data_IF_018296959371
#
_entry.id   IF_018296959371
#
_cell.length_a   1.000
_cell.length_b   1.000
_cell.length_c   1.000
_cell.angle_alpha   90.00
_cell.angle_beta   90.00
_cell.angle_gamma   90.00
#
_symmetry.space_group_name_H-M   'P 1'
#
loop_
_entity.id
_entity.type
_entity.pdbx_description
1 polymer ?
#
# COMPACT_ATOMS: atom_id res chain seq x y z
N UNK A 1 -1.28 18.06 -14.28
CA UNK A 1 -1.45 16.77 -13.89
C UNK A 1 -1.70 17.05 -12.28
N UNK A 2 -2.03 15.52 -12.10
CA UNK A 2 -3.21 16.09 -10.59
C UNK A 2 -2.25 15.66 -9.24
N UNK A 3 -1.40 15.31 -9.66
CA UNK A 3 0.31 15.10 -8.69
C UNK A 3 1.29 15.73 -8.82
N UNK A 4 1.63 16.19 -9.72
CA UNK A 4 2.68 17.25 -10.43
C UNK A 4 2.20 18.78 -10.50
N UNK A 5 1.44 19.31 -9.61
CA UNK A 5 0.82 20.39 -9.84
C UNK A 5 1.69 21.94 -9.84
N UNK A 6 2.64 21.44 -9.46
CA UNK A 6 4.02 22.65 -9.06
C UNK A 6 4.97 22.50 -9.81
N UNK A 7 4.95 22.42 -11.19
CA UNK A 7 6.18 22.43 -11.95
C UNK A 7 7.60 23.10 -11.69
N UNK A 8 6.80 24.46 -11.76
CA UNK A 8 8.28 25.56 -11.45
C UNK A 8 8.28 25.96 -9.92
N UNK A 9 8.26 24.98 -9.22
CA UNK A 9 8.58 25.16 -7.78
C UNK A 9 7.54 24.41 -6.59
N UNK A 10 8.64 23.71 -5.93
CA UNK A 10 7.67 22.83 -5.24
C UNK A 10 8.49 22.73 -3.84
N UNK A 11 8.06 23.18 -2.50
CA UNK A 11 8.71 22.73 -1.48
C UNK A 11 8.69 21.42 -0.93
N UNK A 12 7.93 20.46 -2.05
CA UNK A 12 7.46 18.88 -1.46
C UNK A 12 8.40 18.45 -2.65
N UNK A 13 9.13 17.20 -2.34
CA UNK A 13 9.79 16.59 -3.46
C UNK A 13 9.25 15.99 -4.82
N UNK A 14 10.29 15.92 -5.89
CA UNK A 14 9.59 15.43 -7.11
C UNK A 14 8.38 16.25 -7.84
N UNK A 15 8.40 17.92 -7.30
CA UNK A 15 7.71 18.59 -7.63
C UNK A 15 6.09 18.40 -7.81
N UNK A 16 5.87 17.97 -6.63
CA UNK A 16 4.45 17.34 -5.97
C UNK A 16 3.74 18.44 -5.55
N UNK A 17 2.50 18.19 -5.61
CA UNK A 17 1.59 19.37 -5.04
C UNK A 17 1.30 19.49 -3.55
N UNK A 18 2.04 18.06 -3.09
CA UNK A 18 0.85 17.59 -1.66
C UNK A 18 2.01 16.52 -0.99
N UNK A 19 1.94 16.98 0.23
CA UNK A 19 3.24 15.60 0.99
C UNK A 19 2.59 14.21 0.84
N UNK A 20 3.91 13.56 0.72
CA UNK A 20 3.94 12.12 -0.36
C UNK A 20 5.33 11.23 0.69
N UNK A 21 4.90 10.21 1.39
CA UNK A 21 6.47 9.62 1.82
C UNK A 21 7.10 8.73 1.13
N UNK A 22 8.22 8.94 0.90
CA UNK A 22 9.50 8.52 -0.09
C UNK A 22 9.83 7.20 0.08
N UNK A 23 9.93 6.99 1.99
CA UNK A 23 10.63 5.92 2.64
C UNK A 23 9.89 4.80 2.02
N UNK A 24 10.71 3.76 2.37
CA UNK A 24 10.15 2.07 2.31
C UNK A 24 9.03 2.26 3.91
N UNK A 25 9.88 2.53 4.96
CA UNK A 25 8.87 2.66 6.36
C UNK A 25 8.71 4.03 6.47
N UNK A 26 7.67 4.59 7.23
CA UNK A 26 7.18 5.54 7.81
C UNK A 26 6.16 5.15 8.85
N UNK A 27 6.29 6.28 10.14
CA UNK A 27 4.48 6.64 10.85
C UNK A 27 3.72 6.82 10.81
N UNK A 28 2.78 6.60 10.25
CA UNK A 28 1.41 6.77 10.12
C UNK A 28 0.99 7.54 10.49
N UNK A 29 0.81 8.94 9.54
CA UNK A 29 -0.21 9.63 9.66
C UNK A 29 -0.93 10.28 8.85
N UNK A 30 -2.15 10.48 8.48
CA UNK A 30 -2.94 10.71 7.76
C UNK A 30 -2.50 11.91 6.50
N UNK A 31 -2.09 12.92 6.83
CA UNK A 31 -1.38 14.25 6.46
C UNK A 31 -0.51 13.64 5.63
N UNK A 32 0.36 13.03 6.11
CA UNK A 32 1.83 12.25 5.10
C UNK A 32 1.43 11.42 4.11
N UNK A 33 0.59 11.25 3.80
CA UNK A 33 -0.39 10.71 2.71
C UNK A 33 -1.29 11.63 2.02
N UNK A 34 -1.37 12.87 2.11
CA UNK A 34 -2.51 13.56 1.48
C UNK A 34 -2.25 13.63 -0.09
N UNK A 35 -1.36 13.61 -0.56
CA UNK A 35 -1.12 12.85 -2.12
C UNK A 35 -1.99 11.78 -2.49
N UNK A 36 -1.92 10.78 -2.07
CA UNK A 36 -2.91 9.53 -2.03
C UNK A 36 -4.28 9.66 -1.96
N UNK A 37 -4.42 10.44 -0.45
CA UNK A 37 -5.94 10.63 0.45
C UNK A 37 -6.27 11.71 -0.53
N UNK A 38 -5.91 12.84 -1.75
CA UNK A 38 -6.57 13.60 -2.57
C UNK A 38 -7.52 12.62 -3.23
N UNK A 39 -7.38 11.24 -3.84
CA UNK A 39 -8.13 10.62 -4.70
C UNK A 39 -8.54 8.99 -3.87
N UNK A 40 -7.76 8.89 -3.09
CA UNK A 40 -8.39 7.47 -2.29
C UNK A 40 -9.01 7.72 -0.95
N UNK A 41 -9.81 7.11 -0.26
CA UNK A 41 -10.56 7.43 0.51
C UNK A 41 -9.47 7.05 1.88
N UNK A 42 -9.09 7.90 2.68
CA UNK A 42 -7.91 7.30 3.79
C UNK A 42 -8.35 6.55 5.07
N UNK A 43 -9.87 6.43 4.52
CA UNK A 43 -10.49 4.97 5.84
C UNK A 43 -9.73 3.63 5.59
N UNK A 44 -9.29 3.60 4.14
CA UNK A 44 -8.11 2.10 3.74
C UNK A 44 -7.43 2.24 4.69
N UNK A 45 -6.15 2.72 4.79
CA UNK A 45 -5.68 2.76 6.10
C UNK A 45 -5.44 2.79 7.45
N UNK A 46 -7.20 3.36 8.14
CA UNK A 46 -7.57 3.51 9.60
C UNK A 46 -8.41 3.01 10.10
N UNK A 47 -9.15 1.67 9.19
CA UNK A 47 -10.13 1.36 9.43
C UNK A 47 -9.77 -0.30 9.48
N UNK A 48 -9.75 -0.96 11.11
CA UNK A 48 -9.29 -2.53 11.19
C UNK A 48 -9.89 -3.29 10.35
N UNK A 49 -11.49 -3.01 10.36
CA UNK A 49 -12.23 -3.95 9.48
C UNK A 49 -12.69 -3.42 8.55
N UNK A 50 -13.08 -3.81 7.81
CA UNK A 50 -14.06 -3.37 6.60
C UNK A 50 -14.62 -4.51 5.40
N UNK A 51 -15.41 -4.19 4.90
CA UNK A 51 -15.92 -5.41 3.39
C UNK A 51 -16.35 -4.54 2.25
N UNK A 52 -16.49 -3.34 2.42
CA UNK A 52 -16.04 -2.55 0.94
C UNK A 52 -15.03 -1.51 0.83
N UNK A 53 -14.32 -0.84 1.63
CA UNK A 53 -13.38 -0.17 1.48
C UNK A 53 -12.20 -0.95 0.62
N UNK A 54 -11.74 -2.10 0.88
CA UNK A 54 -10.99 -2.44 -0.51
C UNK A 54 -11.14 -3.83 -0.54
N UNK A 55 -10.43 -4.54 -1.29
CA UNK A 55 -10.07 -5.78 -1.87
C UNK A 55 -9.27 -6.59 -1.07
N UNK A 56 -8.30 -5.43 -0.59
CA UNK A 56 -7.19 -6.38 0.20
C UNK A 56 -7.39 -6.11 1.39
N UNK A 57 -7.66 -7.65 1.67
CA UNK A 57 -8.75 -8.10 3.29
C UNK A 57 -8.56 -9.65 3.18
N UNK A 58 -8.72 -10.02 4.97
CA UNK A 58 -8.88 -11.48 4.56
C UNK A 58 -10.05 -11.40 5.93
N UNK A 59 -10.89 -11.94 4.85
CA UNK A 59 -12.70 -11.99 5.49
C UNK A 59 -12.75 -10.62 5.49
N UNK A 60 -13.09 -9.97 7.13
CA UNK A 60 -13.73 -8.47 7.04
C UNK A 60 -12.21 -7.69 7.25
N UNK A 61 -11.16 -8.36 7.88
CA UNK A 61 -9.82 -7.33 8.17
C UNK A 61 -9.35 -6.94 7.15
N UNK A 62 -8.66 -5.83 7.75
CA UNK A 62 -7.97 -4.55 6.84
C UNK A 62 -6.52 -5.27 6.73
N UNK A 63 -6.20 -5.67 5.45
CA UNK A 63 -4.41 -5.53 5.42
C UNK A 63 -4.11 -4.29 4.96
N UNK A 64 -4.67 -3.17 4.21
CA UNK A 64 -4.09 -2.02 4.53
C UNK A 64 -3.47 -1.53 5.87
N UNK A 65 -4.75 -1.77 6.73
CA UNK A 65 -4.13 -1.21 8.20
C UNK A 65 -3.59 -2.03 8.66
N UNK A 66 -3.15 -3.44 8.19
CA UNK A 66 -1.91 -4.37 8.99
C UNK A 66 -1.05 -3.88 8.66
N UNK A 67 -0.44 -3.43 7.42
CA UNK A 67 0.72 -3.24 6.87
C UNK A 67 0.98 -1.61 6.54
N UNK A 68 0.30 -0.62 6.64
CA UNK A 68 0.32 0.74 6.76
C UNK A 68 0.22 1.38 7.89
N UNK A 69 -0.78 1.20 9.39
CA UNK A 69 -0.97 1.91 10.34
C UNK A 69 -0.61 1.32 11.39
N UNK A 70 0.98 1.89 11.37
CA UNK A 70 2.22 1.26 12.23
C UNK A 70 3.27 2.14 12.41
N UNK A 71 3.69 2.59 13.70
CA UNK A 71 5.23 3.34 14.09
C UNK A 71 5.78 2.72 12.76
N UNK A 72 6.32 1.67 12.34
CA UNK A 72 6.92 1.62 11.18
C UNK A 72 6.50 0.92 10.18
N UNK A 73 4.76 1.84 9.77
CA UNK A 73 4.38 1.08 8.82
C UNK A 73 4.88 1.26 7.47
N UNK A 74 4.32 0.28 6.12
CA UNK A 74 4.90 0.36 5.25
C UNK A 74 4.25 1.34 4.13
N UNK A 75 4.94 2.14 3.35
CA UNK A 75 3.82 3.57 2.75
C UNK A 75 3.32 2.93 1.20
N UNK A 76 2.82 3.80 1.01
CA UNK A 76 1.64 3.00 -0.17
C UNK A 76 2.39 2.47 -1.35
N UNK A 77 3.91 3.56 -1.45
CA UNK A 77 4.87 3.24 -2.69
C UNK A 77 5.79 1.94 -2.55
N UNK A 78 5.72 1.45 -1.22
CA UNK A 78 6.52 0.13 -0.89
C UNK A 78 5.90 -1.04 -1.71
N UNK A 79 4.36 -0.90 -1.81
CA UNK A 79 3.92 -2.02 -2.70
C UNK A 79 3.57 -1.30 -3.89
N UNK A 80 2.46 -0.28 -4.01
CA UNK A 80 2.31 0.17 -5.38
C UNK A 80 3.02 1.07 -6.27
N UNK A 81 3.29 1.02 -7.24
CA UNK A 81 3.75 2.03 -8.42
C UNK A 81 3.24 3.04 -8.86
N UNK A 82 3.58 4.66 -8.90
CA UNK A 82 2.54 5.37 -9.10
C UNK A 82 2.20 6.13 -10.14
N UNK A 83 3.63 5.39 -11.10
CA UNK A 83 3.20 5.38 -12.64
C UNK A 83 2.70 3.90 -13.14
N UNK A 84 3.25 3.43 -13.28
CA UNK A 84 2.74 2.03 -13.89
C UNK A 84 3.24 0.22 -13.03
N UNK A 85 2.56 -0.31 -13.40
CA UNK A 85 2.99 -1.89 -12.99
C UNK A 85 2.53 -2.56 -13.85
N UNK A 86 2.83 -3.58 -14.38
CA UNK A 86 2.47 -4.81 -14.93
C UNK A 86 1.48 -5.88 -14.52
N UNK A 87 1.37 -5.86 -12.65
CA UNK A 87 0.86 -6.46 -12.18
C UNK A 87 -0.50 -5.85 -11.60
N UNK A 88 -1.50 -6.68 -11.06
CA UNK A 88 -2.85 -6.19 -10.97
C UNK A 88 -2.97 -4.87 -9.77
N UNK A 89 -3.81 -4.10 -9.76
CA UNK A 89 -3.88 -3.40 -8.82
C UNK A 89 -2.39 -2.56 -8.51
N UNK A 90 -1.87 -2.57 -9.77
CA UNK A 90 -0.88 -1.33 -9.66
C UNK A 90 0.75 -1.36 -8.63
N UNK A 91 0.46 -3.02 -7.87
CA UNK A 91 1.53 -3.76 -7.43
C UNK A 91 2.51 -3.96 -7.87
N UNK A 92 3.37 -3.09 -7.68
CA UNK A 92 4.80 -3.15 -8.07
C UNK A 92 5.64 -4.54 -8.47
N UNK A 93 6.59 -4.50 -9.40
CA UNK A 93 7.36 -5.86 -9.35
C UNK A 93 8.21 -5.98 -8.35
N UNK A 94 8.96 -5.04 -8.04
CA UNK A 94 10.18 -4.97 -6.94
C UNK A 94 9.64 -3.78 -6.25
N UNK A 95 10.80 -3.45 -4.74
CA UNK A 95 10.51 -2.65 -4.18
C UNK A 95 12.29 -1.94 -3.97
N UNK A 96 13.01 -1.10 -3.74
CA UNK A 96 14.53 -1.09 -3.17
C UNK A 96 14.15 -0.75 -1.60
N UNK A 97 15.12 -1.15 -0.68
CA UNK A 97 15.07 -1.47 -0.15
C UNK A 97 16.62 -1.47 0.37
N UNK A 98 17.20 0.11 1.18
CA UNK A 98 18.71 -0.32 1.14
C UNK A 98 19.40 -0.33 -0.34
N UNK A 99 20.43 -1.39 0.05
CA UNK A 99 21.13 -1.67 -1.34
C UNK A 99 20.47 -2.68 -2.65
N UNK A 100 19.80 -3.08 -2.03
CA UNK A 100 18.59 -4.20 -2.33
C UNK A 100 17.38 -3.91 -3.25
N UNK A 101 16.95 -4.59 -3.93
CA UNK A 101 15.60 -4.96 -4.70
C UNK A 101 14.81 -5.60 -4.34
N UNK A 102 14.14 -5.92 -3.52
CA UNK A 102 13.10 -7.19 -3.32
C UNK A 102 11.98 -7.49 -4.00
N UNK A 103 11.62 -8.66 -4.96
CA UNK A 103 10.78 -8.47 -5.57
C UNK A 103 9.28 -8.67 -5.30
N UNK A 104 8.01 -8.15 -5.25
CA UNK A 104 7.06 -8.33 -5.01
C UNK A 104 6.09 -9.02 -6.17
N UNK A 105 5.64 -10.59 -6.06
CA UNK A 105 4.77 -11.32 -6.52
C UNK A 105 3.81 -11.55 -6.15
N UNK A 106 2.74 -10.88 -7.17
CA UNK A 106 1.23 -10.49 -6.61
C UNK A 106 0.27 -11.31 -7.75
N UNK A 107 -0.28 -12.25 -7.07
CA UNK A 107 -1.75 -13.18 -7.76
C UNK A 107 -2.44 -13.16 -7.31
N UNK A 108 -3.54 -12.33 -8.09
CA UNK A 108 -4.97 -12.29 -7.58
C UNK A 108 -5.59 -13.83 -8.02
N UNK A 109 -6.59 -13.86 -6.78
CA UNK A 109 -7.58 -15.31 -6.90
C UNK A 109 -9.12 -14.21 -7.04
N UNK A 110 -9.82 -15.63 -7.39
CA UNK A 110 -10.93 -14.65 -7.58
C UNK A 110 -12.03 -14.11 -6.53
N UNK A 111 -11.22 -14.54 -5.06
CA UNK A 111 -11.73 -13.86 -4.02
C UNK A 111 -11.25 -13.28 -3.15
N UNK A 112 -9.58 -13.04 -3.86
CA UNK A 112 -8.40 -12.89 -2.65
C UNK A 112 -7.12 -12.63 -3.22
N UNK A 113 -6.40 -13.10 -2.59
CA UNK A 113 -5.16 -12.91 -3.55
C UNK A 113 -3.73 -13.41 -3.20
N UNK A 114 -2.39 -13.50 -3.68
CA UNK A 114 -1.41 -14.13 -3.05
C UNK A 114 -0.05 -13.11 -2.92
N UNK A 115 0.30 -13.27 -2.05
CA UNK A 115 1.50 -12.16 -2.18
C UNK A 115 2.81 -13.10 -2.08
N UNK A 116 3.88 -13.19 -2.90
CA UNK A 116 5.26 -13.84 -2.76
C UNK A 116 6.22 -12.40 -2.62
N UNK A 117 6.77 -12.13 -0.95
CA UNK A 117 7.62 -10.62 -1.34
C UNK A 117 8.99 -11.25 -0.48
N UNK A 118 9.90 -10.02 -0.16
CA UNK A 118 11.01 -10.55 0.13
C UNK A 118 11.33 -10.35 1.97
N UNK A 119 9.91 -10.07 2.17
CA UNK A 119 9.75 -9.39 3.78
C UNK A 119 9.03 -10.74 4.62
N UNK A 120 8.43 -11.57 3.91
CA UNK A 120 8.07 -12.84 5.01
C UNK A 120 7.44 -14.09 4.26
N UNK A 121 6.99 -15.39 4.71
CA UNK A 121 6.77 -16.03 3.86
C UNK A 121 5.49 -15.75 3.01
N UNK A 122 5.34 -16.23 1.77
CA UNK A 122 3.84 -16.31 1.02
C UNK A 122 2.93 -16.50 1.81
N UNK A 123 2.14 -15.20 1.78
CA UNK A 123 0.54 -15.11 2.32
C UNK A 123 -0.07 -15.03 1.09
N UNK A 124 -1.40 -16.02 1.92
CA UNK A 124 -2.69 -15.95 0.94
C UNK A 124 -3.63 -15.25 1.69
N UNK A 125 -4.56 -14.51 1.10
CA UNK A 125 -6.04 -14.06 1.82
C UNK A 125 -7.14 -14.25 1.44
N UNK A 126 -7.99 -14.41 1.79
CA UNK A 126 -9.18 -14.71 1.17
C UNK A 126 -10.69 -13.71 1.75
N UNK A 127 -11.56 -13.35 1.07
CA UNK A 127 -12.40 -12.51 1.50
C UNK A 127 -13.82 -13.34 1.97
N UNK A 128 -13.67 -14.35 1.66
CA UNK A 128 -14.74 -15.12 2.25
C UNK A 128 -14.46 -16.19 2.92
N UNK A 129 -13.54 -16.90 2.77
CA UNK A 129 -12.83 -18.08 3.53
C UNK A 129 -11.90 -16.92 3.88
N UNK A 130 -11.82 -16.35 5.39
CA UNK A 130 -10.03 -16.13 6.23
C UNK A 130 -9.29 -17.00 6.47
N UNK A 131 -8.07 -17.39 6.13
CA UNK A 131 -6.98 -17.81 6.07
C UNK A 131 -5.90 -17.39 7.12
N UNK A 132 -6.01 -16.04 7.43
CA UNK A 132 -5.16 -15.74 8.48
C UNK A 132 -5.68 -15.83 9.36
N UNK A 133 -4.48 -16.43 10.42
CA UNK A 133 -4.90 -16.55 11.91
C UNK A 133 -4.29 -14.93 12.01
N UNK A 134 -5.32 -14.03 12.58
CA UNK A 134 -4.58 -13.09 12.75
C UNK A 134 -5.48 -12.66 14.39
N UNK A 135 -4.53 -12.81 15.34
CA UNK A 135 -4.86 -13.19 16.64
C UNK A 135 -5.69 -11.79 17.01
N UNK A 136 -6.62 -11.90 17.92
CA UNK A 136 -7.73 -11.40 18.51
C UNK A 136 -6.86 -10.36 19.61
#
# INVERSE_FOLDING_TARGET
>A
TACHSKIHGSTDSMLLGREFPMNFYDSYSPTKYDLCFGCHNKDIARKKSTTELTSFRDGKFNLHFLHVNRKKGRTCTSCHGAHASTQAKHVREEVPFGGWSYPIQYTKTKNGGTCVVGCHAPKTYDRIKPLLKIGS
#
